data_IF_435709203135
#
_entry.id   IF_435709203135
#
_cell.length_a   1.000
_cell.length_b   1.000
_cell.length_c   1.000
_cell.angle_alpha   90.00
_cell.angle_beta   90.00
_cell.angle_gamma   90.00
#
_symmetry.space_group_name_H-M   'P 1'
#
loop_
_entity.id
_entity.type
_entity.pdbx_description
1 polymer ?
#
# COMPACT_ATOMS: atom_id res chain seq x y z
N UNK A 1 -29.85 -12.30 -4.10
CA UNK A 1 -29.01 -12.93 -4.59
C UNK A 1 -27.98 -13.30 -3.63
N UNK A 2 -27.30 -14.52 -2.55
CA UNK A 2 -26.92 -14.18 -1.96
C UNK A 2 -25.08 -14.19 -2.17
N UNK A 3 -24.99 -12.77 -1.50
CA UNK A 3 -23.53 -11.99 -1.08
C UNK A 3 -21.98 -13.11 -1.32
N UNK A 4 -22.60 -14.03 -0.42
CA UNK A 4 -21.38 -15.17 -0.31
C UNK A 4 -21.10 -16.29 -1.68
N UNK A 5 -22.08 -16.21 -2.20
CA UNK A 5 -21.71 -16.74 -3.63
C UNK A 5 -21.44 -16.16 -4.65
N UNK A 6 -21.65 -14.90 -4.31
CA UNK A 6 -20.82 -14.01 -5.64
C UNK A 6 -19.43 -13.93 -5.21
N UNK A 7 -19.53 -13.98 -4.46
CA UNK A 7 -17.54 -13.85 -3.68
C UNK A 7 -16.51 -15.11 -4.20
N UNK A 8 -17.64 -15.76 -4.06
CA UNK A 8 -16.16 -17.28 -3.72
C UNK A 8 -17.10 -17.85 -5.00
N UNK A 9 -17.56 -16.98 -6.16
CA UNK A 9 -17.57 -18.36 -7.66
C UNK A 9 -16.28 -18.44 -7.80
N UNK A 10 -15.96 -19.67 -8.66
CA UNK A 10 -14.60 -20.75 -9.10
C UNK A 10 -14.35 -19.64 -10.37
N UNK A 11 -15.15 -19.25 -10.97
CA UNK A 11 -15.14 -18.47 -12.02
C UNK A 11 -14.27 -17.28 -12.11
N UNK A 12 -14.34 -16.71 -11.00
CA UNK A 12 -13.62 -14.88 -10.52
C UNK A 12 -12.31 -15.74 -10.10
N UNK A 13 -12.25 -16.80 -9.54
CA UNK A 13 -10.81 -17.52 -8.97
C UNK A 13 -10.01 -18.48 -9.67
N UNK A 14 -10.63 -18.49 -10.81
CA UNK A 14 -9.91 -19.06 -12.09
C UNK A 14 -9.01 -17.80 -12.85
N UNK A 15 -10.17 -17.11 -13.25
CA UNK A 15 -9.81 -15.77 -14.08
C UNK A 15 -8.46 -14.73 -13.02
N UNK A 16 -8.70 -14.50 -11.52
CA UNK A 16 -7.74 -14.31 -11.07
C UNK A 16 -6.14 -15.38 -11.46
N UNK A 17 -6.18 -16.27 -10.92
CA UNK A 17 -5.32 -16.95 -11.01
C UNK A 17 -4.53 -16.97 -12.57
N UNK A 18 -5.39 -16.85 -13.77
CA UNK A 18 -4.65 -17.01 -14.77
C UNK A 18 -4.17 -15.75 -15.00
N UNK A 19 -4.65 -14.58 -14.61
CA UNK A 19 -4.32 -13.07 -14.64
C UNK A 19 -2.82 -13.07 -13.83
N UNK A 20 -2.83 -14.24 -12.53
CA UNK A 20 -1.48 -13.59 -11.61
C UNK A 20 -0.17 -14.50 -12.50
N UNK A 21 -0.28 -15.87 -13.22
CA UNK A 21 0.12 -16.38 -13.89
C UNK A 21 0.62 -15.57 -14.71
N UNK A 22 -0.32 -14.75 -15.83
CA UNK A 22 0.82 -14.23 -17.07
C UNK A 22 1.70 -12.68 -16.36
N UNK A 23 1.21 -12.42 -15.02
CA UNK A 23 2.23 -11.41 -14.64
C UNK A 23 3.26 -12.15 -14.37
N UNK A 24 3.54 -13.26 -13.16
CA UNK A 24 4.57 -13.88 -12.88
C UNK A 24 5.19 -14.27 -14.35
N UNK A 25 4.54 -14.41 -15.42
CA UNK A 25 5.51 -15.06 -16.69
C UNK A 25 6.46 -13.66 -17.08
N UNK A 26 5.61 -12.90 -17.20
CA UNK A 26 6.52 -11.68 -17.48
C UNK A 26 7.55 -11.40 -16.48
N UNK A 27 6.77 -11.12 -15.09
CA UNK A 27 8.32 -10.71 -14.21
C UNK A 27 9.16 -11.63 -14.37
N UNK A 28 9.05 -13.16 -14.70
CA UNK A 28 10.36 -14.21 -15.49
C UNK A 28 10.87 -14.02 -16.38
N UNK A 29 10.61 -13.09 -17.72
CA UNK A 29 10.93 -13.00 -18.67
C UNK A 29 11.89 -11.83 -18.67
N UNK A 30 11.32 -10.74 -18.02
CA UNK A 30 12.18 -9.36 -17.97
C UNK A 30 13.40 -9.47 -16.94
N UNK A 31 13.46 -10.35 -15.43
CA UNK A 31 14.42 -11.44 -14.96
C UNK A 31 15.63 -11.88 -15.61
N UNK A 32 14.87 -12.57 -16.87
CA UNK A 32 16.04 -13.11 -17.68
C UNK A 32 16.93 -12.56 -18.80
N UNK A 33 16.03 -11.62 -18.89
CA UNK A 33 16.48 -10.25 -20.01
C UNK A 33 17.74 -9.71 -19.05
N UNK A 34 16.93 -8.86 -17.98
CA UNK A 34 18.23 -8.18 -17.07
C UNK A 34 19.41 -8.88 -16.88
N UNK A 35 18.84 -10.58 -16.56
CA UNK A 35 20.50 -11.23 -16.33
C UNK A 35 21.10 -11.49 -17.33
N UNK A 36 20.72 -11.52 -18.81
CA UNK A 36 21.40 -11.78 -19.86
C UNK A 36 22.33 -10.60 -20.08
N UNK A 37 21.56 -9.40 -20.23
CA UNK A 37 22.17 -8.06 -19.98
C UNK A 37 23.26 -7.86 -19.28
N UNK A 38 23.11 -8.34 -18.16
CA UNK A 38 24.01 -8.06 -16.94
C UNK A 38 25.46 -8.59 -17.22
N UNK A 39 25.04 -10.08 -17.28
CA UNK A 39 26.09 -10.77 -18.23
C UNK A 39 26.99 -10.26 -19.32
N UNK A 40 26.24 -9.35 -20.23
CA UNK A 40 26.81 -8.90 -21.42
C UNK A 40 28.00 -7.45 -21.62
N UNK A 41 27.62 -7.07 -19.89
CA UNK A 41 28.18 -6.00 -19.59
C UNK A 41 29.49 -6.53 -18.18
N UNK A 42 29.68 -7.82 -18.19
CA UNK A 42 30.69 -8.24 -17.47
C UNK A 42 30.40 -8.51 -16.10
N UNK A 43 28.98 -8.73 -15.52
CA UNK A 43 28.69 -8.48 -14.09
C UNK A 43 28.63 -10.04 -13.88
N UNK A 44 29.64 -9.85 -12.36
CA UNK A 44 29.98 -11.72 -12.12
C UNK A 44 28.91 -12.25 -11.57
N UNK A 45 28.86 -13.80 -11.88
CA UNK A 45 27.56 -14.42 -11.49
C UNK A 45 27.19 -14.23 -9.55
N UNK A 46 28.26 -13.83 -9.02
CA UNK A 46 28.45 -13.68 -7.58
C UNK A 46 27.65 -12.70 -7.11
N UNK A 47 28.02 -11.43 -7.69
CA UNK A 47 27.49 -10.44 -7.41
C UNK A 47 26.06 -10.34 -7.74
N UNK A 48 25.58 -10.88 -8.77
CA UNK A 48 24.50 -10.99 -9.34
C UNK A 48 23.44 -11.56 -8.37
N UNK A 49 23.83 -13.24 -7.89
CA UNK A 49 23.20 -13.46 -6.72
C UNK A 49 23.16 -13.10 -5.29
N UNK A 50 24.45 -12.13 -5.12
CA UNK A 50 24.44 -11.23 -3.41
C UNK A 50 23.33 -10.21 -3.89
N UNK A 51 23.37 -9.61 -5.22
CA UNK A 51 22.21 -8.09 -5.54
C UNK A 51 20.53 -9.21 -5.00
N UNK A 52 20.06 -10.55 -5.84
CA UNK A 52 19.20 -11.06 -5.81
C UNK A 52 18.65 -10.86 -4.46
N UNK A 53 19.88 -11.80 -3.86
CA UNK A 53 19.48 -12.15 -2.19
C UNK A 53 18.96 -10.59 -1.35
N UNK A 54 19.99 -9.48 -1.85
CA UNK A 54 19.83 -8.66 -0.90
C UNK A 54 18.27 -7.88 -1.28
N UNK A 55 17.87 -7.97 -2.26
CA UNK A 55 16.65 -7.53 -2.64
C UNK A 55 15.15 -8.33 -2.48
N UNK A 56 15.58 -9.58 -2.30
CA UNK A 56 14.44 -10.71 -1.53
C UNK A 56 14.26 -9.51 -0.28
N UNK A 57 15.65 -9.93 1.25
CA UNK A 57 15.68 -9.23 1.97
C UNK A 57 14.84 -7.86 2.75
N UNK A 58 15.20 -7.10 1.37
CA UNK A 58 14.35 -5.73 1.12
C UNK A 58 12.76 -5.11 1.04
N UNK A 59 12.22 -6.42 0.10
CA UNK A 59 11.40 -6.67 -0.71
C UNK A 59 10.23 -7.49 0.33
N UNK A 60 10.62 -8.52 1.80
CA UNK A 60 9.83 -9.08 1.85
C UNK A 60 9.20 -8.61 3.21
N UNK A 61 10.11 -7.60 4.24
CA UNK A 61 9.53 -7.34 5.31
C UNK A 61 8.32 -6.07 4.96
N UNK A 62 8.54 -5.11 4.21
CA UNK A 62 7.22 -4.19 3.36
C UNK A 62 6.42 -5.29 2.53
N UNK A 63 6.38 -6.42 2.51
CA UNK A 63 5.03 -7.37 1.83
C UNK A 63 4.24 -7.77 2.98
N UNK A 64 4.77 -7.92 4.11
CA UNK A 64 4.00 -8.59 5.39
C UNK A 64 2.82 -7.71 6.00
N UNK A 65 2.77 -6.49 6.11
CA UNK A 65 1.40 -5.78 5.87
C UNK A 65 0.47 -5.91 4.72
N UNK A 66 1.16 -5.97 3.23
CA UNK A 66 -0.07 -6.31 2.89
C UNK A 66 -0.63 -7.52 2.63
N UNK A 67 0.16 -8.63 3.53
CA UNK A 67 -0.62 -9.65 3.46
C UNK A 67 -1.41 -9.50 4.63
N UNK A 68 -1.53 -9.07 5.28
CA UNK A 68 -2.05 -9.12 6.92
C UNK A 68 -3.79 -8.04 6.30
N UNK A 69 -3.18 -6.56 5.18
CA UNK A 69 -4.50 -5.97 5.09
C UNK A 69 -5.29 -7.04 4.23
N UNK A 70 -4.90 -8.12 3.04
CA UNK A 70 -5.59 -8.26 2.25
C UNK A 70 -6.03 -9.89 3.45
N UNK A 71 -5.56 -10.33 4.16
CA UNK A 71 -6.58 -11.54 5.45
C UNK A 71 -7.60 -10.00 6.10
N UNK A 72 -7.82 -9.16 6.32
CA UNK A 72 -8.38 -8.22 6.82
C UNK A 72 -9.46 -8.25 5.78
N UNK A 73 -9.35 -8.21 4.21
CA UNK A 73 -10.48 -7.85 3.64
C UNK A 73 -11.56 -8.94 3.26
N UNK A 74 -10.14 -10.00 3.05
CA UNK A 74 -11.15 -11.67 2.75
C UNK A 74 -12.36 -11.56 3.14
N UNK A 75 -12.79 -11.50 4.44
CA UNK A 75 -13.97 -11.45 4.75
C UNK A 75 -14.92 -10.34 4.64
N UNK A 76 -15.00 -9.69 3.39
CA UNK A 76 -15.91 -8.83 3.19
C UNK A 76 -15.60 -8.42 1.66
N UNK A 77 -14.43 -8.63 1.08
CA UNK A 77 -14.48 -8.54 -0.45
C UNK A 77 -14.21 -9.96 -1.10
N UNK A 78 -13.77 -10.78 -0.12
CA UNK A 78 -13.86 -12.39 -0.90
C UNK A 78 -12.00 -12.34 -1.10
N UNK A 79 -11.26 -13.35 -1.38
CA UNK A 79 -9.88 -13.48 -1.72
C UNK A 79 -9.96 -13.23 -2.77
N UNK A 80 -10.39 -13.64 -3.72
CA UNK A 80 -9.80 -13.55 -4.98
C UNK A 80 -9.73 -11.51 -5.23
N UNK A 81 -10.37 -10.69 -5.46
CA UNK A 81 -10.03 -9.46 -5.42
C UNK A 81 -9.23 -8.49 -4.70
N UNK A 82 -9.10 -8.94 -3.68
CA UNK A 82 -7.75 -8.09 -2.88
C UNK A 82 -6.38 -8.55 -3.57
N UNK A 83 -6.66 -9.86 -3.25
CA UNK A 83 -5.43 -10.51 -4.34
C UNK A 83 -4.87 -10.23 -5.11
N UNK A 84 -6.20 -10.12 -6.35
CA UNK A 84 -5.50 -9.94 -7.69
C UNK A 84 -5.16 -8.65 -7.74
N UNK A 85 -5.48 -7.82 -7.01
CA UNK A 85 -4.92 -6.22 -6.75
C UNK A 85 -4.08 -5.77 -6.24
N UNK A 86 -3.83 -6.57 -5.05
CA UNK A 86 -2.40 -6.07 -4.15
C UNK A 86 -1.31 -6.67 -5.26
N UNK A 87 -1.65 -7.58 -5.59
CA UNK A 87 -0.21 -8.16 -6.47
C UNK A 87 0.21 -7.58 -7.70
N UNK A 88 -0.76 -6.77 -8.52
CA UNK A 88 -0.93 -5.83 -9.56
C UNK A 88 -0.35 -4.90 -9.32
N UNK A 89 -1.05 -4.22 -8.43
CA UNK A 89 -0.76 -2.52 -7.85
C UNK A 89 -0.24 -2.20 -6.79
N UNK A 90 0.17 -3.10 -5.63
CA UNK A 90 0.70 -3.17 -4.91
C UNK A 90 0.60 -2.35 -3.51
N UNK A 91 -0.53 -1.46 -2.98
CA UNK A 91 -0.98 -0.72 -2.53
C UNK A 91 -2.44 -1.23 -1.66
N UNK A 92 -1.90 -2.35 -0.91
CA UNK A 92 -3.37 -3.04 -0.03
C UNK A 92 -4.03 -1.71 0.63
N UNK A 93 -3.11 -0.70 1.70
CA UNK A 93 -3.53 0.37 2.40
C UNK A 93 -5.02 1.26 2.06
N UNK A 94 -3.92 1.74 0.41
CA UNK A 94 -4.90 2.75 -0.36
C UNK A 94 -6.25 1.57 -0.65
N UNK A 95 -6.02 0.46 -0.73
CA UNK A 95 -7.13 -0.48 -1.48
C UNK A 95 -8.13 -0.33 -0.37
N UNK A 96 -7.83 -1.04 1.41
CA UNK A 96 -9.01 -0.69 2.24
C UNK A 96 -9.63 0.73 2.17
N UNK A 97 -8.33 1.37 2.34
CA UNK A 97 -8.89 3.22 2.56
C UNK A 97 -10.63 3.39 1.28
N UNK A 98 -9.85 2.98 0.06
CA UNK A 98 -10.93 3.30 -0.73
C UNK A 98 -12.18 2.60 -0.45
N UNK A 99 -11.96 1.39 -0.18
CA UNK A 99 -13.61 0.29 0.06
C UNK A 99 -14.01 0.61 1.16
N UNK A 100 -13.65 1.25 2.34
CA UNK A 100 -13.87 2.37 3.43
C UNK A 100 -14.54 3.16 2.54
N UNK A 101 -14.53 4.15 2.46
CA UNK A 101 -14.69 5.52 1.88
C UNK A 101 -15.73 5.06 1.30
N UNK A 102 -16.07 4.24 0.10
CA UNK A 102 -17.27 3.89 -0.76
C UNK A 102 -18.09 3.18 0.06
N UNK A 103 -17.90 2.27 1.18
CA UNK A 103 -19.05 1.71 1.37
C UNK A 103 -19.22 2.38 2.31
N UNK A 104 -18.46 3.64 3.13
CA UNK A 104 -18.99 4.80 4.00
C UNK A 104 -20.12 5.99 3.08
N UNK A 105 -19.62 6.04 2.36
CA UNK A 105 -20.45 7.04 1.31
C UNK A 105 -21.80 6.22 0.88
N UNK A 106 -21.93 4.99 0.90
CA UNK A 106 -23.21 4.60 0.62
C UNK A 106 -23.79 4.56 2.15
N UNK A 107 -23.50 4.54 3.52
CA UNK A 107 -23.64 4.47 4.29
C UNK A 107 -24.16 3.76 5.43
N UNK A 108 -23.02 2.62 4.64
CA UNK A 108 -22.52 1.22 5.68
C UNK A 108 -21.32 1.55 5.84
N UNK A 109 -20.91 0.46 7.01
CA UNK A 109 -19.54 -0.03 7.36
C UNK A 109 -19.01 -1.15 6.35
N UNK A 110 -17.72 -0.63 6.49
CA UNK A 110 -17.02 -1.81 6.12
C UNK A 110 -16.80 -3.48 6.89
N UNK A 111 -17.85 -4.07 6.93
CA UNK A 111 -17.97 -4.72 8.16
C UNK A 111 -18.26 -5.85 7.07
N UNK A 112 -18.58 -7.28 7.57
CA UNK A 112 -19.26 -8.08 6.61
C UNK A 112 -20.63 -8.60 7.22
N UNK A 113 -21.04 -7.61 8.56
CA UNK A 113 -22.44 -7.84 8.88
C UNK A 113 -23.72 -6.54 7.93
N UNK A 114 -23.03 -5.67 7.46
CA UNK A 114 -23.44 -5.04 7.10
C UNK A 114 -23.51 -4.30 5.65
N UNK A 115 -22.92 -4.90 5.18
CA UNK A 115 -22.58 -5.10 3.99
C UNK A 115 -23.32 -5.14 2.92
N UNK A 116 -23.86 -4.04 1.90
CA UNK A 116 -25.31 -4.92 0.99
C UNK A 116 -24.10 -4.80 -0.33
N UNK A 117 -24.99 -5.88 -1.37
CA UNK A 117 -24.15 -6.06 -2.58
C UNK A 117 -23.78 -5.01 -3.45
N UNK A 118 -24.75 -3.58 -3.48
CA UNK A 118 -24.71 -2.52 -3.83
C UNK A 118 -23.81 -1.85 -3.47
N UNK A 119 -23.18 -2.11 -1.70
CA UNK A 119 -21.89 -1.52 -1.50
C UNK A 119 -20.51 -1.86 -1.84
N UNK A 120 -20.46 -3.33 -1.87
CA UNK A 120 -19.11 -4.41 -2.47
C UNK A 120 -19.42 -3.60 -3.40
N UNK A 121 -20.40 -3.56 -4.72
CA UNK A 121 -20.03 -3.16 -6.22
C UNK A 121 -19.38 -1.84 -6.34
N UNK A 122 -19.79 -0.86 -5.22
CA UNK A 122 -19.35 0.04 -5.37
C UNK A 122 -18.00 0.58 -4.85
N UNK A 123 -17.62 -0.48 -3.47
CA UNK A 123 -16.77 -1.03 -3.50
C UNK A 123 -15.21 -1.37 -3.92
N UNK A 124 -16.05 -2.34 -4.99
CA UNK A 124 -14.70 -2.89 -6.16
C UNK A 124 -14.45 -2.15 -7.41
N UNK A 125 -15.75 -0.77 -7.75
CA UNK A 125 -15.40 0.22 -8.41
C UNK A 125 -14.26 0.93 -7.97
N UNK A 126 -14.75 1.29 -6.74
CA UNK A 126 -14.05 2.75 -5.88
C UNK A 126 -12.53 2.22 -5.94
N UNK A 127 -12.42 1.13 -5.77
CA UNK A 127 -10.67 0.60 -5.38
C UNK A 127 -10.14 0.13 -6.99
N UNK A 128 -11.45 -0.47 -8.15
CA UNK A 128 -10.47 -0.05 -9.48
C UNK A 128 -9.90 1.17 -9.99
N UNK A 129 -11.28 2.23 -10.06
CA UNK A 129 -11.10 3.51 -10.65
C UNK A 129 -9.83 4.19 -9.85
N UNK A 130 -9.80 3.95 -8.37
CA UNK A 130 -8.79 4.72 -7.82
C UNK A 130 -7.71 4.76 -8.05
N UNK A 131 -7.28 3.31 -8.79
CA UNK A 131 -6.01 2.70 -8.93
C UNK A 131 -6.05 3.27 -10.28
N UNK A 132 -6.66 3.05 -11.57
CA UNK A 132 -6.71 3.17 -12.76
C UNK A 132 -6.80 4.41 -13.63
N UNK A 133 -7.16 5.01 -12.32
CA UNK A 133 -7.20 6.51 -12.87
C UNK A 133 -5.53 7.53 -12.68
N UNK A 134 -4.24 6.62 -11.60
CA UNK A 134 -3.22 7.23 -11.14
C UNK A 134 -2.35 6.66 -12.59
N UNK A 135 -2.52 5.88 -13.44
CA UNK A 135 -2.44 5.64 -14.61
C UNK A 135 -2.05 6.51 -15.28
N UNK A 136 -2.88 7.36 -16.30
CA UNK A 136 -3.01 8.08 -16.77
C UNK A 136 -2.44 9.80 -16.52
N UNK A 137 -3.22 9.76 -15.23
CA UNK A 137 -2.38 11.07 -14.74
C UNK A 137 -0.90 11.07 -14.30
N UNK A 138 -0.38 9.84 -14.22
CA UNK A 138 1.32 9.52 -14.14
C UNK A 138 1.70 9.99 -15.64
N UNK A 139 1.22 9.25 -16.49
CA UNK A 139 1.44 9.72 -18.24
C UNK A 139 1.15 10.97 -18.51
N UNK A 140 0.42 11.94 -18.30
CA UNK A 140 -0.03 13.21 -18.65
C UNK A 140 1.16 13.75 -17.59
N UNK A 141 0.70 13.93 -16.39
CA UNK A 141 1.36 14.96 -15.17
C UNK A 141 2.91 15.12 -14.70
N UNK A 142 3.34 13.64 -15.00
CA UNK A 142 4.73 13.73 -14.66
C UNK A 142 5.56 14.72 -15.64
N UNK A 143 5.76 14.48 -16.66
CA UNK A 143 6.41 15.27 -17.77
C UNK A 143 6.60 16.81 -17.63
N UNK A 144 5.43 18.12 -17.16
CA UNK A 144 5.01 18.67 -16.84
C UNK A 144 5.95 18.75 -15.04
N UNK A 145 5.19 17.67 -14.51
CA UNK A 145 5.93 18.02 -13.05
C UNK A 145 7.54 17.69 -13.17
N UNK A 146 8.00 16.96 -13.85
CA UNK A 146 9.80 16.61 -13.80
C UNK A 146 10.30 18.20 -14.86
N UNK A 147 9.71 18.46 -15.25
CA UNK A 147 10.38 19.75 -15.87
C UNK A 147 9.75 20.85 -15.26
N UNK A 148 8.80 21.14 -14.47
CA UNK A 148 9.01 22.32 -13.41
C UNK A 148 10.02 21.99 -12.55
N UNK A 149 9.89 20.81 -11.85
CA UNK A 149 11.25 20.39 -10.35
C UNK A 149 12.23 20.70 -11.13
N UNK A 150 12.84 20.63 -12.31
CA UNK A 150 14.24 20.69 -13.03
C UNK A 150 14.37 21.77 -12.85
N UNK A 151 13.11 23.41 -13.10
CA UNK A 151 13.75 25.00 -13.47
C UNK A 151 13.76 24.82 -11.61
N UNK A 152 12.65 24.22 -10.90
CA UNK A 152 12.84 24.81 -9.46
C UNK A 152 14.13 24.15 -9.10
N UNK A 153 14.87 23.24 -9.30
CA UNK A 153 16.04 22.26 -8.84
C UNK A 153 17.14 23.37 -8.99
N UNK A 154 16.99 23.56 -9.77
CA UNK A 154 18.39 24.55 -10.94
C UNK A 154 18.49 26.20 -10.08
N UNK A 155 17.36 26.63 -9.69
CA UNK A 155 17.47 27.81 -8.96
C UNK A 155 17.68 28.10 -7.50
N UNK A 156 16.76 27.25 -6.43
CA UNK A 156 17.10 26.66 -5.11
C UNK A 156 16.73 25.13 -4.49
N UNK A 157 17.30 24.33 -4.37
CA UNK A 157 17.29 23.10 -4.21
C UNK A 157 16.15 23.10 -3.12
N UNK A 158 16.17 24.14 -1.75
CA UNK A 158 15.74 24.09 -0.77
C UNK A 158 14.08 24.35 -0.93
N UNK A 159 13.55 24.83 -1.50
CA UNK A 159 12.43 25.70 -2.07
C UNK A 159 11.80 23.88 -2.57
N UNK A 160 12.29 22.89 -3.50
CA UNK A 160 11.69 21.77 -3.57
C UNK A 160 11.25 21.03 -2.49
N UNK A 161 12.46 20.70 -1.33
CA UNK A 161 12.45 20.18 -0.12
C UNK A 161 11.51 20.77 0.55
N UNK A 162 11.13 22.01 0.92
CA UNK A 162 9.67 22.94 1.78
C UNK A 162 8.81 22.42 0.86
N UNK A 163 8.64 22.75 -0.04
CA UNK A 163 6.97 22.30 -0.43
C UNK A 163 6.91 20.28 -1.07
N UNK A 164 8.03 19.87 -1.14
CA UNK A 164 7.83 18.48 -0.46
C UNK A 164 6.76 17.81 0.61
N UNK A 165 7.58 18.41 1.78
CA UNK A 165 7.40 18.56 2.87
C UNK A 165 5.97 19.00 3.59
N UNK A 166 5.83 20.04 2.87
CA UNK A 166 4.66 20.70 3.16
C UNK A 166 3.42 19.54 2.54
N UNK A 167 3.30 19.42 1.05
CA UNK A 167 2.64 18.34 0.91
C UNK A 167 2.51 17.18 1.25
N UNK A 168 3.35 16.68 1.82
CA UNK A 168 3.31 15.34 3.03
C UNK A 168 2.80 15.39 4.06
N UNK A 169 3.13 16.83 4.71
CA UNK A 169 2.49 17.33 5.87
C UNK A 169 0.81 17.49 5.78
N UNK A 170 0.65 18.28 4.85
CA UNK A 170 -0.99 18.56 4.39
C UNK A 170 -1.40 16.97 4.38
N UNK A 171 -1.74 16.43 3.51
CA UNK A 171 -2.06 14.85 3.21
C UNK A 171 -2.20 14.08 4.81
N UNK A 172 -1.33 14.08 5.72
CA UNK A 172 -1.19 13.43 6.75
C UNK A 172 -2.23 14.05 7.75
N UNK A 173 -2.10 15.40 7.91
CA UNK A 173 -3.12 15.83 8.54
C UNK A 173 -4.60 15.86 7.94
N UNK A 174 -4.88 16.15 6.65
CA UNK A 174 -6.15 16.20 6.39
C UNK A 174 -6.37 14.72 6.66
N UNK A 175 -5.82 13.75 6.13
CA UNK A 175 -6.36 12.25 6.74
C UNK A 175 -6.16 12.51 8.41
N UNK A 176 -5.46 12.82 9.19
CA UNK A 176 -5.88 13.04 10.29
C UNK A 176 -6.71 13.79 11.25
N UNK A 177 -7.53 14.72 10.85
CA UNK A 177 -8.68 15.16 10.96
C UNK A 177 -9.72 14.48 10.29
N UNK A 178 -9.84 13.76 9.43
CA UNK A 178 -10.96 12.97 9.15
C UNK A 178 -10.91 11.37 10.00
N UNK A 179 -10.35 10.90 10.42
CA UNK A 179 -10.06 10.27 10.91
C UNK A 179 -10.42 10.44 12.30
N UNK A 180 -9.89 11.41 12.99
CA UNK A 180 -10.19 12.10 14.37
C UNK A 180 -11.77 12.44 14.25
N UNK A 181 -12.50 12.52 13.07
CA UNK A 181 -13.97 13.09 13.31
C UNK A 181 -14.85 11.62 13.80
N UNK A 182 -14.21 10.51 12.77
CA UNK A 182 -14.86 8.85 13.49
C UNK A 182 -14.47 8.44 14.71
N UNK A 183 -13.94 9.19 15.75
CA UNK A 183 -14.42 8.81 16.94
C UNK A 183 -12.77 8.90 17.97
N UNK A 184 -12.76 8.32 18.96
CA UNK A 184 -11.45 8.32 20.21
C UNK A 184 -10.60 7.10 19.41
N UNK A 185 -11.20 6.38 19.35
CA UNK A 185 -9.49 4.70 18.89
C UNK A 185 -9.08 4.98 17.80
N UNK A 186 -9.70 6.16 16.39
CA UNK A 186 -8.63 6.36 15.31
C UNK A 186 -7.82 7.52 16.08
N UNK A 187 -8.06 8.24 16.82
CA UNK A 187 -7.22 9.14 17.43
C UNK A 187 -6.17 8.83 18.45
N UNK A 188 -6.30 7.67 19.15
CA UNK A 188 -5.09 7.37 20.06
C UNK A 188 -4.40 6.29 19.24
N UNK A 189 -4.96 5.44 18.41
CA UNK A 189 -4.00 5.02 17.34
C UNK A 189 -3.62 5.91 16.77
N UNK A 190 -3.77 6.97 16.32
CA UNK A 190 -2.83 7.76 15.21
C UNK A 190 -1.52 8.59 16.37
N UNK A 191 -1.84 8.89 17.78
CA UNK A 191 -1.13 9.22 18.55
C UNK A 191 -0.27 8.26 18.74
N UNK A 192 -0.18 6.95 18.89
CA UNK A 192 0.49 5.99 18.97
C UNK A 192 1.33 5.46 17.98
N UNK A 193 0.92 5.53 16.79
CA UNK A 193 1.84 5.60 15.48
C UNK A 193 2.78 6.98 15.18
N UNK A 194 2.20 8.03 15.35
CA UNK A 194 3.43 9.25 15.93
C UNK A 194 4.36 8.54 16.82
N UNK A 195 3.63 8.34 17.80
CA UNK A 195 4.93 8.07 19.33
C UNK A 195 6.01 6.95 18.60
N UNK A 196 5.35 5.82 18.23
CA UNK A 196 5.97 4.57 17.57
C UNK A 196 6.98 5.17 16.40
N UNK A 197 6.46 5.89 15.68
CA UNK A 197 7.58 6.35 14.72
C UNK A 197 8.76 7.38 15.49
N UNK A 198 8.17 7.84 15.87
CA UNK A 198 9.58 8.74 16.59
C UNK A 198 10.59 8.53 17.54
N UNK A 199 10.14 7.14 18.58
CA UNK A 199 11.03 6.13 18.35
C UNK A 199 11.42 4.89 17.62
N UNK A 200 11.41 4.89 16.52
CA UNK A 200 11.39 4.20 15.61
C UNK A 200 12.74 5.01 15.17
N UNK A 201 12.59 6.20 14.92
CA UNK A 201 13.80 7.18 14.09
C UNK A 201 14.58 7.47 15.40
N UNK A 202 14.61 7.91 16.43
CA UNK A 202 15.38 7.38 17.44
C UNK A 202 16.33 6.76 17.63
N UNK A 203 15.78 5.42 17.32
CA UNK A 203 16.43 4.58 18.02
C UNK A 203 17.66 3.93 16.35
N UNK A 204 16.97 4.76 15.75
CA UNK A 204 17.78 4.38 14.33
C UNK A 204 19.36 5.57 14.12
N UNK A 205 19.02 6.38 15.28
CA UNK A 205 20.24 7.40 15.56
C UNK A 205 21.61 6.19 15.67
N UNK A 206 21.17 5.26 16.22
CA UNK A 206 22.14 4.13 16.76
C UNK A 206 22.31 3.71 14.90
N UNK A 207 24.02 3.40 14.98
CA UNK A 207 24.46 3.05 13.80
C UNK A 207 23.94 1.36 13.76
N UNK A 208 23.85 0.47 15.00
CA UNK A 208 23.39 -1.04 14.92
C UNK A 208 22.21 -0.68 14.03
N UNK A 209 21.17 0.08 14.82
CA UNK A 209 19.44 -0.06 14.00
C UNK A 209 19.41 0.62 12.95
N UNK A 210 20.56 1.58 12.10
CA UNK A 210 19.73 2.24 10.93
C UNK A 210 18.97 1.20 9.99
N UNK A 211 18.45 -0.07 10.10
CA UNK A 211 17.96 -0.80 9.34
C UNK A 211 16.30 -0.43 9.66
N UNK A 212 16.10 0.44 11.23
CA UNK A 212 15.00 0.62 11.54
C UNK A 212 14.15 1.48 10.93
N UNK A 213 15.45 2.93 10.04
CA UNK A 213 14.58 4.26 8.87
C UNK A 213 13.92 3.32 8.05
N UNK A 214 14.79 2.04 7.22
CA UNK A 214 14.15 1.37 6.00
C UNK A 214 13.27 0.55 6.05
N UNK A 215 12.92 0.37 7.21
CA UNK A 215 11.19 -0.29 7.58
C UNK A 215 10.34 0.34 8.73
N UNK A 216 10.99 1.81 9.30
CA UNK A 216 9.57 2.42 9.77
C UNK A 216 7.79 2.56 9.81
N UNK A 217 8.31 2.51 7.60
CA UNK A 217 7.32 2.74 7.00
C UNK A 217 5.92 0.82 7.92
N UNK A 218 6.43 0.11 6.98
CA UNK A 218 5.94 -0.88 7.37
C UNK A 218 5.51 -1.16 9.31
N UNK A 219 6.97 -1.30 9.92
CA UNK A 219 6.53 -1.05 11.10
C UNK A 219 5.65 -0.74 11.99
N UNK A 220 5.37 0.51 11.33
CA UNK A 220 4.04 1.64 12.31
C UNK A 220 2.87 1.37 11.95
N UNK A 221 2.71 0.93 10.54
CA UNK A 221 1.20 -0.20 10.01
C UNK A 221 0.77 -1.26 10.78
N UNK A 222 1.71 -1.98 10.79
CA UNK A 222 1.78 -3.27 12.25
C UNK A 222 2.01 -2.71 13.24
N UNK A 223 2.48 -2.17 13.92
CA UNK A 223 1.86 -1.35 15.30
C UNK A 223 0.71 -0.98 15.41
N UNK A 224 0.20 0.47 14.40
CA UNK A 224 -1.11 0.81 14.72
C UNK A 224 -2.16 -0.20 14.69
N UNK A 225 -1.96 -1.32 13.39
CA UNK A 225 -3.01 -2.48 13.53
C UNK A 225 -3.58 -2.95 14.99
N UNK A 226 -2.10 -3.11 15.62
CA UNK A 226 -1.96 -4.53 17.07
C UNK A 226 -2.65 -3.34 17.58
N UNK A 227 -2.22 -2.19 17.86
CA UNK A 227 -2.54 -1.27 19.10
C UNK A 227 -4.06 -0.76 18.72
N UNK A 228 -4.84 -0.47 17.14
CA UNK A 228 -6.39 -0.56 17.38
C UNK A 228 -7.28 -2.28 17.82
N UNK A 229 -6.53 -3.13 17.36
CA UNK A 229 -7.15 -4.18 18.24
C UNK A 229 -7.06 -4.41 19.64
N UNK A 230 -6.10 -3.79 20.08
CA UNK A 230 -6.14 -3.76 21.96
C UNK A 230 -6.70 -2.63 22.56
N UNK A 231 -6.94 -1.21 21.97
CA UNK A 231 -7.92 -0.60 21.94
C UNK A 231 -9.24 -0.66 22.19
N UNK A 232 -9.47 -1.04 20.84
CA UNK A 232 -11.27 -1.33 20.37
C UNK A 232 -11.63 -2.18 21.65
N UNK A 233 -11.72 -2.90 22.19
CA UNK A 233 -12.10 -3.75 23.23
C UNK A 233 -12.07 -2.70 24.94
N UNK A 234 -11.09 -2.16 24.55
CA UNK A 234 -11.10 -0.76 26.36
C UNK A 234 -11.92 0.33 25.96
N UNK A 235 -12.45 0.53 24.94
CA UNK A 235 -13.10 1.99 24.22
C UNK A 235 -14.67 1.77 23.70
N UNK A 236 -14.82 0.51 23.41
CA UNK A 236 -16.32 -0.07 23.04
C UNK A 236 -17.36 -0.14 24.06
#
# INVERSE_FOLDING_TARGET
MDYQSLINSSALTIFVAVVLLLVTTVCVIYLRNGWNEAKRLGVTTAEMKKIVLNCIGISLVPSIPIVLSVIVMAPVLGVALPWLRTSVIGSANNELISATMAASATGVEFTTTDMTPQAWINAAWAMTLGCSVALPIVLVVLKPVCKTYDVFRKKDSRWISIFSLCALVTVIAAFSINSGKKGIIPSAVIIGCFIFSYLCNLAAKNPKLKWLKDYAFPLTILFGLVLSMIITPFLS
#
